data_IF_899496839314
#
_entry.id   IF_899496839314
#
_cell.length_a   1.000
_cell.length_b   1.000
_cell.length_c   1.000
_cell.angle_alpha   90.00
_cell.angle_beta   90.00
_cell.angle_gamma   90.00
#
_symmetry.space_group_name_H-M   'P 1'
#
loop_
_entity.id
_entity.type
_entity.pdbx_description
1 polymer ?
#
# COMPACT_ATOMS: atom_id res chain seq x y z
N UNK A 1 7.17 -10.26 10.38
CA UNK A 1 7.68 -8.91 9.18
C UNK A 1 7.04 -7.82 9.76
N UNK A 2 8.15 -6.98 9.82
CA UNK A 2 7.77 -5.72 10.25
C UNK A 2 7.89 -4.41 9.37
N UNK A 3 6.41 -3.79 8.69
CA UNK A 3 6.96 -2.74 7.76
C UNK A 3 7.84 -1.19 8.20
N UNK A 4 9.06 -1.85 8.56
CA UNK A 4 9.98 -0.46 9.46
C UNK A 4 9.76 0.64 8.52
N UNK A 5 9.39 0.71 7.52
CA UNK A 5 9.53 1.75 6.45
C UNK A 5 8.34 2.28 6.26
N UNK A 6 7.30 1.57 6.71
CA UNK A 6 5.63 2.28 6.32
C UNK A 6 5.22 2.54 7.54
N UNK A 7 4.39 3.91 7.76
CA UNK A 7 3.91 4.15 8.51
C UNK A 7 2.39 3.68 8.52
N UNK A 8 1.79 3.75 10.32
CA UNK A 8 0.72 2.97 10.25
C UNK A 8 -0.40 3.87 9.09
N UNK A 9 -0.46 4.77 9.08
CA UNK A 9 -1.46 5.32 8.44
C UNK A 9 -1.43 5.03 6.14
N UNK A 10 0.24 4.91 5.97
CA UNK A 10 0.02 3.90 4.84
C UNK A 10 0.00 2.95 5.01
N UNK A 11 -0.55 2.08 6.02
CA UNK A 11 -0.78 0.46 5.97
C UNK A 11 -2.33 0.74 5.51
N UNK A 12 -3.44 1.52 6.35
CA UNK A 12 -4.64 1.77 6.35
C UNK A 12 -4.42 2.06 4.93
N UNK A 13 -4.19 2.92 4.56
CA UNK A 13 -4.46 3.70 3.28
C UNK A 13 -4.52 2.91 1.96
N UNK A 14 -3.06 1.79 1.91
CA UNK A 14 -2.65 0.67 1.27
C UNK A 14 -4.44 -0.64 1.30
N UNK A 15 -4.79 -0.86 2.65
CA UNK A 15 -5.95 -1.88 2.85
C UNK A 15 -7.25 -1.18 2.52
N UNK A 16 -7.48 -0.18 2.42
CA UNK A 16 -9.08 0.79 1.99
C UNK A 16 -8.28 0.82 0.59
N UNK A 17 -8.01 1.72 -0.16
CA UNK A 17 -7.50 1.66 -1.58
C UNK A 17 -7.88 -0.08 -2.04
N UNK A 18 -6.90 -0.85 -1.22
CA UNK A 18 -7.57 -2.02 -1.81
C UNK A 18 -9.00 -2.54 -2.08
N UNK A 19 -9.15 -2.77 -0.97
CA UNK A 19 -10.69 -3.15 -0.63
C UNK A 19 -11.83 -1.98 -1.52
N UNK A 20 -11.52 -1.03 -1.89
CA UNK A 20 -11.90 -0.22 -2.79
C UNK A 20 -12.26 -0.35 -4.32
N UNK A 21 -10.86 -1.50 -4.68
CA UNK A 21 -10.58 -1.99 -5.87
C UNK A 21 -9.97 -0.64 -6.73
N UNK A 22 -9.38 -0.13 -5.87
CA UNK A 22 -8.58 0.85 -7.14
C UNK A 22 -7.07 0.02 -7.03
N UNK A 23 -6.78 0.58 -8.38
CA UNK A 23 -5.56 -0.13 -9.27
C UNK A 23 -4.25 -0.37 -8.21
N UNK A 24 -3.58 -0.91 -8.52
CA UNK A 24 -2.17 -1.28 -7.54
C UNK A 24 -1.17 -0.04 -8.22
N UNK A 25 -1.55 0.21 -9.58
CA UNK A 25 -1.10 1.53 -10.00
C UNK A 25 -0.87 3.03 -9.38
N UNK A 26 -2.29 3.05 -9.04
CA UNK A 26 -2.68 4.85 -8.59
C UNK A 26 -2.35 4.60 -7.09
N UNK A 27 -2.41 3.09 -6.17
CA UNK A 27 -2.13 3.33 -4.74
C UNK A 27 -0.43 3.81 -4.76
N UNK A 28 0.69 3.23 -5.85
CA UNK A 28 1.70 3.44 -5.76
C UNK A 28 1.91 4.69 -5.69
N UNK A 29 1.49 5.50 -7.36
CA UNK A 29 1.41 6.61 -7.51
C UNK A 29 0.82 7.66 -6.27
N UNK A 30 0.23 7.86 -5.56
CA UNK A 30 -0.49 8.50 -4.57
C UNK A 30 0.46 8.48 -3.13
N UNK A 31 0.63 6.88 -2.60
CA UNK A 31 1.38 6.71 -1.77
C UNK A 31 2.70 6.96 -1.92
N UNK A 32 3.46 7.32 -3.43
CA UNK A 32 4.68 6.92 -4.25
C UNK A 32 6.08 6.11 -3.41
N UNK A 33 5.33 4.75 -3.21
CA UNK A 33 5.72 3.39 -2.58
C UNK A 33 5.41 2.63 -4.27
N UNK A 34 6.85 1.49 -4.04
CA UNK A 34 7.13 0.70 -5.26
C UNK A 34 5.81 -0.42 -5.23
N UNK A 35 5.94 -0.85 -6.30
CA UNK A 35 4.96 -2.07 -6.66
C UNK A 35 4.90 -3.37 -5.47
N UNK A 36 6.25 -3.01 -5.00
CA UNK A 36 6.88 -4.43 -4.43
C UNK A 36 6.00 -4.15 -2.93
N UNK A 37 6.63 -3.39 -2.16
CA UNK A 37 5.95 -2.53 -0.68
C UNK A 37 4.52 -2.63 -0.56
N UNK A 38 3.60 -2.64 -1.78
CA UNK A 38 2.18 -2.69 -1.66
C UNK A 38 1.97 -3.89 -1.31
N UNK A 39 2.38 -4.69 -2.62
CA UNK A 39 2.56 -6.49 -2.35
C UNK A 39 2.57 -7.26 -1.27
N UNK A 40 3.94 -6.84 -0.74
CA UNK A 40 4.34 -6.51 0.48
C UNK A 40 2.77 -6.72 1.65
N UNK A 41 2.12 -5.67 1.64
CA UNK A 41 1.24 -5.42 2.92
C UNK A 41 -0.30 -6.42 2.18
N UNK A 42 -0.35 -6.11 1.09
CA UNK A 42 -1.77 -7.25 0.82
C UNK A 42 -1.81 -8.70 0.26
N UNK A 43 -0.32 -9.07 0.35
CA UNK A 43 -0.03 -10.43 0.43
C UNK A 43 -0.01 -11.63 1.97
#
# INVERSE_FOLDING_TARGET
MTYTHLTTTELVMIEAYYKEGIPISDICQSLKRSRQTIYKVIA
#
